data_IF_616929322693
#
_entry.id   IF_616929322693
#
_cell.length_a   1.000
_cell.length_b   1.000
_cell.length_c   1.000
_cell.angle_alpha   90.00
_cell.angle_beta   90.00
_cell.angle_gamma   90.00
#
_symmetry.space_group_name_H-M   'P 1'
#
loop_
_entity.id
_entity.type
_entity.pdbx_description
1 polymer ?
#
# COMPACT_ATOMS: atom_id res chain seq x y z
N UNK A 1 14.48 -14.68 -17.39
CA UNK A 1 13.08 -13.87 -17.60
C UNK A 1 13.57 -12.14 -17.60
N UNK A 2 13.51 -11.48 -18.19
CA UNK A 2 13.65 -10.18 -17.29
C UNK A 2 12.94 -9.09 -16.22
N UNK A 3 13.86 -9.05 -15.53
CA UNK A 3 13.26 -7.93 -14.38
C UNK A 3 12.66 -7.16 -14.74
N UNK A 4 10.88 -6.69 -13.86
CA UNK A 4 10.46 -5.59 -14.15
C UNK A 4 11.40 -4.76 -13.89
N UNK A 5 11.91 -4.13 -14.77
CA UNK A 5 12.11 -2.79 -14.67
C UNK A 5 11.74 -2.16 -13.97
N UNK A 6 12.89 -1.27 -13.13
CA UNK A 6 12.40 -0.51 -12.37
C UNK A 6 11.38 0.75 -12.69
N UNK A 7 10.82 1.40 -13.68
CA UNK A 7 10.06 2.27 -14.86
C UNK A 7 8.25 1.47 -14.34
N UNK A 8 7.95 0.45 -14.07
CA UNK A 8 6.81 0.39 -13.23
C UNK A 8 6.13 -0.04 -12.05
N UNK A 9 7.06 0.43 -10.95
CA UNK A 9 6.72 0.15 -9.11
C UNK A 9 5.92 0.74 -8.91
N UNK A 10 5.67 2.13 -9.26
CA UNK A 10 4.44 2.77 -9.04
C UNK A 10 4.04 3.73 -9.56
N UNK A 11 4.04 2.97 -10.85
CA UNK A 11 2.95 3.53 -12.52
C UNK A 11 1.46 2.80 -12.18
N UNK A 12 1.26 1.69 -11.68
CA UNK A 12 -0.09 0.91 -11.50
C UNK A 12 -0.66 1.56 -9.90
N UNK A 13 -1.68 0.37 -9.68
CA UNK A 13 -2.35 0.89 -8.32
C UNK A 13 -1.59 0.31 -7.48
N UNK A 14 -1.41 0.90 -5.89
CA UNK A 14 -0.41 0.54 -5.29
C UNK A 14 -1.62 0.22 -3.64
N UNK A 15 -0.68 -0.83 -2.50
CA UNK A 15 -1.26 -0.91 -1.57
C UNK A 15 -1.06 -0.17 -0.52
N UNK A 16 -1.63 0.62 -0.10
CA UNK A 16 -1.17 1.94 1.27
C UNK A 16 -0.68 0.91 2.28
N UNK A 17 0.34 2.13 3.34
CA UNK A 17 1.13 1.32 4.21
C UNK A 17 -0.24 1.09 5.41
N UNK A 18 -0.34 0.29 6.04
CA UNK A 18 -1.54 0.07 7.09
C UNK A 18 -1.15 -0.50 8.32
N UNK A 19 -1.05 -0.03 9.16
CA UNK A 19 -0.79 -0.99 10.73
C UNK A 19 -1.86 -1.99 10.94
N UNK A 20 -1.47 -3.25 11.00
CA UNK A 20 -2.42 -4.10 11.12
C UNK A 20 -2.37 -4.87 9.99
N UNK A 21 -3.16 -3.93 9.14
CA UNK A 21 -4.04 -4.41 7.80
C UNK A 21 -3.26 -4.71 6.59
N UNK A 22 -2.08 -4.26 6.50
CA UNK A 22 -1.55 -4.42 5.64
C UNK A 22 -0.17 -5.98 5.54
N UNK A 23 -1.02 -6.76 6.39
CA UNK A 23 -0.42 -8.17 6.92
C UNK A 23 -0.05 -9.28 5.45
N UNK A 24 0.75 -9.94 5.56
CA UNK A 24 1.53 -10.94 4.65
C UNK A 24 0.18 -11.61 3.54
N UNK A 25 -0.65 -11.82 4.21
CA UNK A 25 -2.05 -12.15 3.05
C UNK A 25 -2.79 -11.10 2.37
N UNK A 26 -2.84 -9.95 2.71
CA UNK A 26 -3.45 -8.93 2.27
C UNK A 26 -2.32 -8.44 1.59
N UNK A 27 -1.10 -8.54 1.66
CA UNK A 27 -0.17 -7.99 0.11
C UNK A 27 0.07 -9.05 -1.14
N UNK A 28 0.11 -10.15 -0.03
CA UNK A 28 -0.11 -11.89 -1.71
C UNK A 28 -1.47 -11.24 -2.26
N UNK A 29 -2.61 -11.30 -1.66
CA UNK A 29 -3.90 -11.24 -2.81
C UNK A 29 -3.74 -9.94 -3.31
N UNK A 30 -3.57 -8.49 -2.99
CA UNK A 30 -3.40 -7.26 -3.72
C UNK A 30 -2.20 -7.33 -4.51
N UNK A 31 -0.99 -7.54 -4.74
CA UNK A 31 -0.51 -8.29 -5.90
C UNK A 31 -0.92 -8.96 -7.00
N UNK A 32 -1.62 -10.70 -6.72
CA UNK A 32 -2.40 -11.28 -7.60
C UNK A 32 -3.33 -10.48 -7.85
N UNK A 33 -3.99 -9.43 -7.40
CA UNK A 33 -4.91 -8.51 -7.98
C UNK A 33 -4.82 -7.38 -9.09
N UNK A 34 -2.90 -7.19 -9.08
CA UNK A 34 -2.78 -6.47 -10.01
C UNK A 34 -2.16 -4.91 -9.17
N UNK A 35 -1.90 -5.09 -7.98
CA UNK A 35 -1.10 -4.13 -7.43
C UNK A 35 0.00 -3.96 -7.70
N UNK A 36 0.40 -2.83 -8.45
CA UNK A 36 2.10 -3.06 -8.94
C UNK A 36 3.08 -2.88 -7.91
N UNK A 37 2.58 -2.04 -6.44
CA UNK A 37 3.65 -2.13 -5.38
C UNK A 37 2.60 -2.31 -4.06
N UNK A 38 3.41 -2.95 -2.88
CA UNK A 38 2.64 -3.86 -2.28
C UNK A 38 3.08 -3.07 -0.93
N UNK A 39 2.84 -2.37 -0.61
CA UNK A 39 3.21 -1.55 1.26
C UNK A 39 3.15 -2.36 2.54
N UNK A 40 4.07 -2.55 3.31
CA UNK A 40 4.22 -2.76 4.83
C UNK A 40 3.33 -2.09 5.71
N UNK A 41 2.93 -2.55 6.76
CA UNK A 41 2.71 -1.66 7.82
C UNK A 41 3.03 -0.86 8.51
N UNK A 42 3.88 0.40 8.69
CA UNK A 42 4.85 1.30 9.29
C UNK A 42 5.09 0.78 10.08
N UNK A 43 6.59 0.27 9.96
CA UNK A 43 7.59 -0.19 11.13
C UNK A 43 8.47 0.62 11.80
N UNK A 44 8.92 0.53 13.32
CA UNK A 44 9.91 1.84 13.68
C UNK A 44 10.90 1.04 13.53
N UNK A 45 11.82 2.34 13.39
CA UNK A 45 13.43 1.59 13.20
C UNK A 45 14.21 1.40 13.88
N UNK A 46 13.48 2.06 15.46
CA UNK A 46 14.46 1.76 16.96
C UNK A 46 14.03 0.09 16.62
N UNK A 47 12.66 -0.82 16.50
CA UNK A 47 12.42 -1.73 16.69
C UNK A 47 13.32 -2.78 15.66
N UNK A 48 13.97 -2.65 14.77
CA UNK A 48 15.29 -3.47 13.82
C UNK A 48 16.69 -3.03 14.32
N UNK A 49 17.00 -2.92 15.48
CA UNK A 49 18.43 -2.62 15.89
C UNK A 49 18.83 -4.29 16.46
N UNK A 50 18.09 -4.87 16.93
CA UNK A 50 18.79 -5.97 17.51
C UNK A 50 17.51 -6.95 16.98
N UNK A 51 17.70 -7.51 15.72
CA UNK A 51 17.15 -8.30 14.78
C UNK A 51 18.11 -9.80 13.74
N UNK A 52 17.21 -10.54 14.07
CA UNK A 52 17.75 -11.45 12.66
C UNK A 52 17.13 -11.95 11.62
N UNK A 53 17.86 -12.02 10.71
CA UNK A 53 16.81 -13.17 9.82
C UNK A 53 16.88 -14.31 9.72
N UNK A 54 15.30 -15.44 9.80
CA UNK A 54 15.27 -16.08 9.61
C UNK A 54 14.96 -16.77 9.00
N UNK A 55 14.97 -17.84 7.84
CA UNK A 55 14.58 -18.53 6.65
C UNK A 55 13.15 -19.50 6.87
N UNK A 56 12.77 -19.73 6.57
CA UNK A 56 11.53 -21.18 6.33
C UNK A 56 11.03 -21.66 5.11
N UNK A 57 12.47 -22.19 4.76
CA UNK A 57 11.96 -22.66 2.99
C UNK A 57 10.88 -23.88 3.06
N UNK A 58 10.25 -24.50 3.92
CA UNK A 58 9.11 -25.46 3.91
C UNK A 58 7.86 -24.20 3.80
N UNK A 59 7.92 -23.32 4.25
CA UNK A 59 6.99 -22.18 3.95
C UNK A 59 6.92 -20.72 3.19
N UNK A 60 8.42 -21.21 2.31
CA UNK A 60 8.98 -20.18 1.80
C UNK A 60 8.88 -18.84 1.84
N UNK A 61 9.04 -18.60 3.19
CA UNK A 61 8.77 -17.16 3.89
C UNK A 61 10.41 -16.87 4.64
N UNK A 62 10.74 -15.79 4.66
CA UNK A 62 11.91 -15.30 5.28
C UNK A 62 10.94 -14.10 6.86
N UNK A 63 11.63 -14.36 7.64
CA UNK A 63 11.04 -13.41 9.03
C UNK A 63 12.47 -12.57 9.59
N UNK A 64 11.81 -11.57 9.91
CA UNK A 64 12.70 -10.56 10.80
C UNK A 64 12.06 -10.34 11.77
N UNK A 65 13.10 -10.75 12.77
CA UNK A 65 12.48 -11.42 14.36
C UNK A 65 13.64 -10.19 15.54
N UNK A 66 12.91 -10.18 16.21
CA UNK A 66 13.55 -9.77 17.61
C UNK A 66 14.53 -10.83 17.86
N UNK A 67 15.86 -10.44 18.55
CA UNK A 67 16.41 -11.63 18.84
C UNK A 67 16.15 -12.26 20.58
N UNK A 68 15.87 -13.45 20.91
CA UNK A 68 15.36 -14.37 21.91
C UNK A 68 16.39 -13.86 23.02
N UNK A 69 15.89 -13.44 24.54
CA UNK A 69 16.82 -12.86 25.11
C UNK A 69 16.52 -13.77 26.66
N UNK A 70 15.41 -14.01 26.66
CA UNK A 70 15.09 -14.83 27.67
C UNK A 70 13.54 -15.33 27.55
N UNK A 71 13.35 -16.22 28.67
CA UNK A 71 11.46 -16.54 28.17
C UNK A 71 10.60 -15.72 28.64
N UNK A 72 10.80 -14.82 29.34
CA UNK A 72 9.96 -13.59 29.64
C UNK A 72 9.93 -12.43 28.13
N UNK A 73 10.88 -12.40 27.43
CA UNK A 73 10.99 -12.02 26.21
C UNK A 73 11.70 -12.59 25.13
N UNK A 74 10.35 -13.81 24.52
CA UNK A 74 10.47 -14.04 23.66
C UNK A 74 10.25 -13.59 22.30
N UNK A 75 11.31 -14.16 21.09
CA UNK A 75 11.16 -13.66 19.66
C UNK A 75 9.82 -13.22 19.49
N UNK A 76 9.88 -12.00 18.46
CA UNK A 76 8.62 -11.38 18.07
C UNK A 76 8.71 -10.84 16.40
N UNK A 77 8.08 -11.63 15.57
CA UNK A 77 8.04 -11.43 14.34
C UNK A 77 7.85 -9.99 14.13
N UNK A 78 9.15 -9.07 13.18
CA UNK A 78 8.46 -7.40 12.64
C UNK A 78 7.95 -7.52 11.03
N UNK A 79 8.67 -8.68 10.72
CA UNK A 79 8.45 -8.48 9.25
C UNK A 79 8.57 -10.18 8.53
N UNK A 80 7.63 -10.34 8.41
CA UNK A 80 7.01 -12.19 7.27
C UNK A 80 7.23 -11.30 6.00
N UNK A 81 7.94 -12.12 5.13
CA UNK A 81 7.93 -11.92 3.40
C UNK A 81 7.98 -13.26 2.94
N UNK A 82 6.63 -13.62 1.74
CA UNK A 82 6.80 -14.19 1.10
C UNK A 82 8.12 -14.54 -0.10
N UNK A 83 8.79 -15.78 -0.61
CA UNK A 83 9.84 -15.43 -1.18
C UNK A 83 10.05 -16.62 -2.07
N UNK A 84 10.32 -16.38 -3.36
CA UNK A 84 10.74 -17.69 -4.48
C UNK A 84 12.36 -17.43 -4.07
N UNK A 85 12.53 -19.34 -4.87
CA UNK A 85 14.13 -19.28 -5.11
C UNK A 85 14.47 -18.66 -6.41
N UNK A 86 15.91 -17.90 -6.37
CA UNK A 86 16.41 -17.46 -7.29
C UNK A 86 16.89 -18.86 -8.39
N UNK A 87 17.40 -18.01 -9.27
CA UNK A 87 18.55 -19.32 -9.76
C UNK A 87 19.79 -19.98 -10.06
N UNK A 88 19.90 -19.41 -8.58
CA UNK A 88 21.25 -19.67 -7.80
C UNK A 88 20.78 -20.39 -6.52
N UNK A 89 21.11 -21.37 -6.23
CA UNK A 89 20.67 -22.89 -5.34
C UNK A 89 21.08 -21.82 -3.90
N UNK A 90 20.15 -21.84 -3.37
CA UNK A 90 19.60 -21.11 -1.64
C UNK A 90 20.20 -20.17 -1.23
N UNK A 91 19.59 -19.25 -2.50
CA UNK A 91 19.03 -17.95 -2.71
C UNK A 91 17.78 -17.85 -2.99
N UNK A 92 17.27 -16.67 -2.28
CA UNK A 92 16.12 -16.54 -2.36
C UNK A 92 16.00 -14.69 -2.56
N UNK A 93 14.67 -14.61 -3.49
CA UNK A 93 14.18 -12.93 -3.33
C UNK A 93 12.37 -12.93 -3.10
N UNK A 94 12.62 -11.62 -3.02
CA UNK A 94 10.97 -11.57 -2.38
C UNK A 94 9.75 -11.79 -3.50
N UNK A 95 9.13 -12.88 -2.66
CA UNK A 95 8.00 -13.23 -4.47
C UNK A 95 6.52 -12.31 -4.65
N UNK A 96 6.83 -11.01 -4.23
CA UNK A 96 5.95 -9.89 -4.10
C UNK A 96 6.57 -8.56 -4.19
N UNK A 97 5.89 -7.28 -4.94
CA UNK A 97 6.53 -6.33 -5.24
C UNK A 97 6.69 -5.35 -4.19
N UNK A 98 7.21 -5.68 -2.52
CA UNK A 98 6.76 -5.42 -1.31
C UNK A 98 7.82 -3.95 -1.13
N UNK A 99 7.45 -3.13 -0.60
CA UNK A 99 7.71 -1.79 -0.14
C UNK A 99 7.75 -1.73 1.41
N UNK A 100 8.82 -1.66 2.00
CA UNK A 100 8.76 -1.71 3.61
C UNK A 100 8.83 -0.24 3.75
N UNK A 101 7.90 0.11 4.35
CA UNK A 101 7.22 1.65 4.92
C UNK A 101 8.26 1.21 6.28
N UNK A 102 9.27 2.47 6.78
CA UNK A 102 9.70 2.65 7.71
C UNK A 102 9.00 4.05 8.83
N UNK A 103 9.24 4.38 9.60
CA UNK A 103 9.19 5.35 10.62
C UNK A 103 10.04 5.25 11.44
N UNK A 104 11.14 6.46 10.62
CA UNK A 104 12.56 6.86 11.92
C UNK A 104 12.78 7.83 12.21
N UNK A 105 13.71 7.85 13.10
CA UNK A 105 13.98 9.51 13.67
C UNK A 105 15.32 9.77 13.30
N UNK A 106 16.34 10.87 13.49
CA UNK A 106 17.47 11.45 12.80
C UNK A 106 18.31 10.21 13.77
N UNK A 107 18.07 9.79 14.68
CA UNK A 107 19.36 8.60 15.85
C UNK A 107 19.23 7.48 14.95
N UNK A 108 18.29 6.77 14.17
CA UNK A 108 17.73 5.58 13.47
C UNK A 108 19.09 5.24 12.97
N UNK A 109 19.52 4.17 12.75
CA UNK A 109 20.87 3.49 12.36
C UNK A 109 20.63 3.02 10.94
N UNK A 110 20.28 4.34 9.71
CA UNK A 110 19.91 4.08 8.74
C UNK A 110 20.77 2.72 7.59
N UNK A 111 22.43 2.84 7.98
CA UNK A 111 23.12 1.55 7.47
C UNK A 111 22.81 0.38 7.45
N UNK A 112 22.16 -0.24 8.89
CA UNK A 112 22.06 -1.49 9.66
C UNK A 112 20.58 -1.56 8.81
N UNK A 113 19.75 -0.97 8.65
CA UNK A 113 18.26 -1.15 8.28
C UNK A 113 18.11 -1.62 7.07
N UNK A 114 18.77 -0.30 6.19
CA UNK A 114 19.20 -0.69 4.70
C UNK A 114 19.43 -2.25 4.38
N UNK A 115 20.54 -2.21 4.95
CA UNK A 115 21.54 -3.85 5.13
C UNK A 115 20.77 -4.90 5.40
N UNK A 116 19.89 -4.90 6.39
CA UNK A 116 18.90 -5.80 7.06
C UNK A 116 17.74 -6.08 5.88
N UNK A 117 17.22 -5.25 4.93
CA UNK A 117 15.72 -4.94 4.18
C UNK A 117 16.04 -5.29 2.52
N UNK A 118 16.89 -4.04 2.63
CA UNK A 118 17.85 -4.87 0.82
C UNK A 118 17.08 -6.01 0.46
N UNK A 119 17.40 -7.02 0.82
CA UNK A 119 17.20 -8.49 0.31
C UNK A 119 16.45 -8.75 -0.11
N UNK A 120 14.85 -8.15 0.98
CA UNK A 120 13.94 -8.76 1.10
C UNK A 120 12.52 -7.83 0.78
N UNK A 121 13.18 -6.93 -0.18
CA UNK A 121 11.88 -6.24 -0.50
C UNK A 121 12.38 -5.37 -2.31
N UNK A 122 11.42 -4.64 -2.69
CA UNK A 122 11.60 -3.81 -4.27
C UNK A 122 11.90 -2.41 -3.94
N UNK A 123 11.42 -1.87 -2.45
CA UNK A 123 11.38 -0.49 -2.04
C UNK A 123 11.00 -0.60 -0.74
N UNK A 124 12.03 0.94 -0.44
CA UNK A 124 11.89 1.36 1.37
C UNK A 124 11.27 2.28 0.82
N UNK A 125 10.53 2.80 1.61
CA UNK A 125 9.67 4.59 2.01
C UNK A 125 9.81 4.60 3.62
N UNK A 126 9.64 6.01 3.36
CA UNK A 126 9.73 6.78 4.68
C UNK A 126 8.54 7.20 4.67
N UNK A 127 8.33 7.02 5.90
CA UNK A 127 6.87 7.72 6.21
C UNK A 127 6.71 9.43 7.23
N UNK A 128 6.18 10.36 6.46
CA UNK A 128 6.51 11.53 7.49
C UNK A 128 5.32 12.23 7.07
N UNK A 129 4.13 11.06 6.99
CA UNK A 129 2.91 11.35 7.19
C UNK A 129 2.11 11.06 8.66
N UNK A 130 2.27 10.18 9.40
CA UNK A 130 2.11 9.90 10.65
C UNK A 130 1.88 10.94 11.54
N UNK A 131 0.71 11.58 12.30
CA UNK A 131 0.93 11.96 12.94
C UNK A 131 0.22 11.66 15.01
N UNK A 132 0.51 10.07 14.88
CA UNK A 132 0.13 9.68 15.63
C UNK A 132 1.27 9.37 16.89
N UNK A 133 0.92 9.82 18.45
CA UNK A 133 1.79 11.07 19.44
C UNK A 133 2.78 9.64 19.68
N UNK A 134 2.84 8.45 19.43
CA UNK A 134 4.13 7.76 19.71
C UNK A 134 4.99 7.95 18.64
N UNK A 135 4.28 8.50 16.96
CA UNK A 135 5.47 8.47 16.06
C UNK A 135 6.34 9.80 16.58
N UNK A 136 5.14 10.92 17.01
CA UNK A 136 5.15 12.53 16.80
C UNK A 136 6.48 12.89 18.37
N UNK A 137 6.11 11.95 19.41
CA UNK A 137 7.06 11.99 20.82
C UNK A 137 8.23 11.43 20.74
N UNK A 138 8.38 10.58 19.69
CA UNK A 138 10.13 9.63 19.30
C UNK A 138 10.88 10.48 18.05
N UNK A 139 10.41 11.78 17.71
CA UNK A 139 10.79 12.22 16.68
C UNK A 139 10.71 11.91 15.12
N UNK A 140 9.55 11.27 14.86
CA UNK A 140 9.15 10.69 13.88
C UNK A 140 8.02 10.99 13.34
N UNK A 141 7.68 10.60 11.95
CA UNK A 141 6.40 10.91 11.05
C UNK A 141 6.36 12.47 11.09
N UNK A 142 5.45 13.02 11.09
CA UNK A 142 4.92 14.22 10.75
C UNK A 142 6.36 15.50 11.56
N UNK A 143 6.76 15.11 12.63
CA UNK A 143 7.83 16.09 13.26
C UNK A 143 9.10 15.93 12.06
N UNK A 144 9.23 14.66 11.48
CA UNK A 144 10.25 14.40 10.77
C UNK A 144 10.59 15.11 9.85
N UNK A 145 9.43 16.55 9.30
CA UNK A 145 9.31 16.67 8.11
C UNK A 145 10.55 17.72 7.74
N UNK A 146 10.71 18.95 8.41
CA UNK A 146 11.81 19.71 8.53
C UNK A 146 13.34 19.31 8.58
N UNK A 147 13.72 18.06 8.99
CA UNK A 147 14.79 17.68 8.63
C UNK A 147 14.54 16.39 7.68
N UNK A 148 13.41 16.16 7.05
CA UNK A 148 13.64 14.82 6.49
C UNK A 148 15.12 14.53 5.12
N UNK A 149 15.15 15.54 4.58
CA UNK A 149 16.20 15.65 3.79
C UNK A 149 17.64 15.21 4.00
N UNK A 150 18.06 15.85 5.54
CA UNK A 150 19.35 14.93 6.24
C UNK A 150 19.15 13.52 6.11
N UNK A 151 17.61 12.53 6.59
CA UNK A 151 17.36 11.34 7.04
C UNK A 151 17.57 10.51 5.50
N UNK A 152 16.67 11.48 4.42
CA UNK A 152 16.41 11.15 3.08
C UNK A 152 17.77 10.71 2.73
N UNK A 153 19.34 11.84 2.31
CA UNK A 153 19.97 11.33 2.07
C UNK A 153 20.96 10.12 2.69
N UNK A 154 20.62 9.94 3.75
CA UNK A 154 21.39 8.65 4.10
C UNK A 154 20.72 7.74 4.11
N UNK A 155 19.81 7.31 3.58
CA UNK A 155 19.16 6.45 2.90
C UNK A 155 19.34 5.87 1.63
N UNK A 156 19.67 6.93 0.96
CA UNK A 156 19.99 6.81 -0.58
C UNK A 156 21.10 6.54 -0.60
N UNK A 157 22.02 7.06 0.15
CA UNK A 157 23.58 6.79 0.10
C UNK A 157 24.00 5.09 1.02
N UNK A 158 23.09 4.49 1.73
CA UNK A 158 23.07 3.60 2.36
C UNK A 158 22.51 2.72 0.92
N UNK A 159 21.44 2.58 -0.05
CA UNK A 159 20.93 2.18 -0.98
C UNK A 159 21.87 2.22 -2.25
N UNK A 160 22.57 3.09 -1.99
CA UNK A 160 23.77 3.33 -3.63
C UNK A 160 25.12 2.08 -3.34
N UNK A 161 25.23 2.09 -2.16
CA UNK A 161 26.39 1.42 -1.50
C UNK A 161 26.14 0.06 -1.40
N UNK A 162 24.74 -0.68 -1.27
CA UNK A 162 24.34 -1.84 -1.38
C UNK A 162 24.23 -2.15 -2.60
N UNK A 163 23.90 -1.29 -3.17
CA UNK A 163 23.81 -1.57 -5.00
C UNK A 163 24.72 -1.87 -5.60
N UNK A 164 26.28 -0.66 -5.43
CA UNK A 164 27.40 -0.79 -5.60
C UNK A 164 28.18 -1.82 -5.41
N UNK A 165 27.93 -2.32 -4.23
CA UNK A 165 28.21 -4.05 -3.87
C UNK A 165 27.93 -4.90 -4.10
N UNK A 166 27.18 -4.75 -5.49
CA UNK A 166 26.67 -6.08 -6.11
C UNK A 166 24.95 -6.47 -5.63
N UNK A 167 24.34 -5.43 -4.65
CA UNK A 167 22.91 -5.61 -4.31
C UNK A 167 21.98 -5.17 -5.59
N UNK A 168 20.73 -5.69 -4.58
CA UNK A 168 19.83 -5.25 -5.98
C UNK A 168 19.90 -3.52 -5.99
N UNK A 169 19.22 -3.33 -7.29
CA UNK A 169 18.66 -1.78 -7.06
C UNK A 169 17.27 -1.67 -5.98
N UNK A 170 17.25 -1.09 -4.82
CA UNK A 170 15.80 -0.96 -4.29
C UNK A 170 15.75 0.80 -4.38
N UNK A 171 14.29 0.93 -4.68
CA UNK A 171 13.98 1.89 -4.55
C UNK A 171 13.25 2.50 -3.60
N UNK A 172 13.75 4.10 -3.67
CA UNK A 172 12.91 4.57 -2.30
C UNK A 172 12.46 5.45 -2.68
N UNK A 173 10.97 5.79 -1.86
CA UNK A 173 9.76 6.60 -1.66
C UNK A 173 9.28 7.15 -0.24
N UNK A 174 9.05 8.19 -0.39
CA UNK A 174 8.43 9.25 0.79
C UNK A 174 6.83 8.40 0.83
N UNK A 175 6.19 8.56 1.49
CA UNK A 175 4.71 8.88 1.62
C UNK A 175 4.36 10.20 2.83
N UNK A 176 3.84 10.99 2.47
CA UNK A 176 3.72 12.16 3.32
C UNK A 176 1.81 13.01 3.34
N UNK A 177 1.52 13.20 3.60
CA UNK A 177 0.47 14.80 4.16
C UNK A 177 0.36 15.82 3.05
N UNK A 178 -0.56 16.48 2.20
CA UNK A 178 -0.60 17.68 1.82
C UNK A 178 -0.47 18.74 3.21
N UNK A 179 0.37 19.66 2.75
CA UNK A 179 1.14 20.78 3.52
C UNK A 179 0.43 22.20 3.76
N UNK A 180 0.86 22.82 4.49
CA UNK A 180 0.13 24.38 4.78
C UNK A 180 -0.66 24.55 3.37
N UNK A 181 0.11 24.80 2.48
CA UNK A 181 -0.28 25.39 0.98
C UNK A 181 0.37 24.30 -0.14
N UNK A 182 -1.06 24.47 -1.29
CA UNK A 182 -0.16 23.84 -2.61
C UNK A 182 1.42 23.90 -2.70
N UNK A 183 1.66 25.56 -2.66
CA UNK A 183 3.16 25.70 -3.00
C UNK A 183 4.23 25.24 -1.80
N UNK A 184 3.69 25.62 -0.76
CA UNK A 184 4.65 24.80 0.33
C UNK A 184 4.70 23.12 0.07
N UNK A 185 3.68 22.50 -0.71
CA UNK A 185 3.21 20.68 -0.94
C UNK A 185 4.78 21.00 -2.08
N UNK A 186 4.27 21.89 -3.27
CA UNK A 186 5.17 21.18 -4.65
C UNK A 186 6.52 21.92 -4.19
N UNK A 187 7.16 22.42 -3.28
CA UNK A 187 8.66 22.95 -2.65
C UNK A 187 9.32 21.45 -2.65
N UNK A 188 8.43 21.35 -1.52
CA UNK A 188 8.85 20.20 -0.83
C UNK A 188 9.06 19.09 -2.00
N UNK A 189 8.32 18.82 -2.46
CA UNK A 189 8.30 18.06 -3.55
C UNK A 189 9.51 17.80 -4.71
N UNK A 190 9.95 19.12 -4.93
CA UNK A 190 11.31 19.06 -5.81
C UNK A 190 12.30 18.78 -5.05
N UNK A 191 12.07 19.61 -3.67
CA UNK A 191 13.85 18.63 -2.83
C UNK A 191 14.02 17.69 -2.82
N UNK A 192 12.69 16.54 -2.32
CA UNK A 192 12.63 15.38 -2.45
C UNK A 192 12.98 14.49 -3.67
N UNK A 193 12.41 14.89 -4.69
CA UNK A 193 12.77 14.45 -6.11
C UNK A 193 14.24 15.03 -6.67
N UNK A 194 14.82 16.06 -6.31
CA UNK A 194 16.27 16.65 -6.80
C UNK A 194 17.28 15.93 -5.81
N UNK A 195 16.81 15.50 -4.54
CA UNK A 195 17.57 14.43 -3.86
C UNK A 195 17.79 13.21 -4.48
N UNK A 196 16.99 12.46 -5.46
CA UNK A 196 16.99 11.43 -5.54
C UNK A 196 15.52 10.35 -5.38
N UNK A 197 14.96 10.81 -5.06
CA UNK A 197 13.43 10.40 -4.08
C UNK A 197 12.50 9.53 -5.67
N UNK A 198 12.38 8.56 -5.74
CA UNK A 198 12.08 7.60 -6.68
C UNK A 198 10.20 8.37 -7.08
N UNK A 199 9.52 7.98 -5.93
CA UNK A 199 8.41 8.22 -5.61
C UNK A 199 7.74 9.15 -4.34
N UNK A 200 6.83 10.04 -4.72
CA UNK A 200 6.14 10.53 -3.38
C UNK A 200 4.63 10.18 -3.57
N UNK A 201 3.92 9.55 -2.25
CA UNK A 201 2.85 8.82 -2.41
C UNK A 201 2.17 10.41 -1.46
N UNK A 202 1.05 10.84 -1.49
CA UNK A 202 0.82 12.24 -1.02
C UNK A 202 -0.69 11.96 -0.31
N UNK A 203 -1.34 11.63 1.00
CA UNK A 203 -1.92 11.59 1.37
C UNK A 203 -3.17 13.11 1.25
N UNK A 204 -3.80 13.22 0.59
CA UNK A 204 -5.00 14.10 0.47
C UNK A 204 -5.37 14.77 1.29
N UNK A 205 -4.99 15.05 2.37
CA UNK A 205 -5.01 15.89 3.31
C UNK A 205 -4.20 16.61 4.52
N UNK A 206 -4.48 17.83 5.08
CA UNK A 206 -3.52 18.58 5.60
C UNK A 206 -3.49 17.93 7.24
N UNK A 207 -2.37 18.45 7.78
CA UNK A 207 -2.03 17.84 9.60
C UNK A 207 -3.64 17.88 10.33
N UNK A 208 -3.76 17.51 10.53
CA UNK A 208 -4.81 17.52 12.22
C UNK A 208 -6.31 17.33 11.24
N UNK A 209 -6.35 17.36 10.07
CA UNK A 209 -7.53 16.95 9.34
C UNK A 209 -8.12 15.22 9.55
N UNK A 210 -8.94 15.32 10.14
CA UNK A 210 -9.63 13.71 9.79
C UNK A 210 -10.53 13.31 8.79
N UNK A 211 -10.69 11.64 8.87
CA UNK A 211 -11.38 11.40 7.72
C UNK A 211 -12.80 11.34 7.89
N UNK A 212 -13.14 11.18 8.80
CA UNK A 212 -14.50 11.76 9.14
C UNK A 212 -14.80 12.92 9.11
N UNK A 213 -14.47 14.00 9.40
CA UNK A 213 -14.57 15.26 9.03
C UNK A 213 -14.55 15.97 7.86
N UNK A 214 -13.44 15.55 7.69
CA UNK A 214 -12.90 16.25 5.91
C UNK A 214 -12.35 15.37 5.05
N UNK A 215 -12.93 15.75 3.69
CA UNK A 215 -12.72 14.89 2.37
C UNK A 215 -11.36 14.94 2.21
N UNK A 216 -10.80 14.05 0.82
CA UNK A 216 -9.55 14.20 0.21
C UNK A 216 -9.74 15.15 -0.69
N UNK A 217 -8.28 16.30 -0.75
CA UNK A 217 -8.49 17.04 -1.59
C UNK A 217 -7.85 16.56 -2.94
N UNK A 218 -9.05 16.64 -3.91
CA UNK A 218 -8.37 15.78 -4.95
C UNK A 218 -7.72 17.46 -6.08
N UNK A 219 -8.68 18.37 -5.89
CA UNK A 219 -8.23 19.57 -6.50
C UNK A 219 -6.68 20.14 -6.50
N UNK A 220 -6.30 20.14 -4.77
CA UNK A 220 -5.01 20.62 -5.03
C UNK A 220 -4.19 19.26 -5.00
N UNK A 221 -4.52 17.95 -5.31
CA UNK A 221 -3.70 17.07 -5.87
C UNK A 221 -2.92 17.57 -7.58
N UNK A 222 -4.10 17.73 -8.04
CA UNK A 222 -3.62 17.70 -9.15
C UNK A 222 -3.31 19.44 -10.08
N UNK A 223 -3.19 20.55 -8.91
CA UNK A 223 -2.39 21.46 -8.74
C UNK A 223 -1.33 21.37 -8.48
N UNK A 224 -0.57 20.57 -7.48
CA UNK A 224 0.77 19.83 -7.04
C UNK A 224 0.75 19.06 -8.78
N UNK A 225 0.37 18.60 -9.48
CA UNK A 225 1.06 17.81 -10.33
C UNK A 225 1.11 19.35 -11.73
N UNK A 226 0.27 19.99 -11.72
CA UNK A 226 0.16 20.99 -12.80
C UNK A 226 1.49 21.52 -12.95
N UNK A 227 1.91 21.95 -11.25
CA UNK A 227 3.13 23.31 -10.79
C UNK A 227 3.84 22.07 -10.43
N UNK A 228 4.42 20.91 -10.47
CA UNK A 228 5.08 20.29 -10.75
C UNK A 228 5.69 20.12 -11.73
N UNK A 229 4.96 19.14 -12.64
CA UNK A 229 5.39 19.05 -14.18
C UNK A 229 5.61 20.22 -14.88
N UNK A 230 5.46 21.80 -14.68
CA UNK A 230 5.24 22.95 -15.44
C UNK A 230 6.88 22.80 -14.76
N UNK A 231 7.10 23.28 -14.08
CA UNK A 231 8.74 23.67 -13.17
C UNK A 231 9.56 22.41 -13.85
N UNK A 232 9.23 20.72 -13.82
CA UNK A 232 10.33 19.96 -14.11
C UNK A 232 10.38 20.65 -15.39
N UNK A 233 9.57 20.55 -16.41
CA UNK A 233 9.43 21.15 -17.80
C UNK A 233 10.67 22.34 -18.21
N UNK A 234 10.67 23.22 -17.49
CA UNK A 234 10.71 24.51 -17.64
C UNK A 234 12.08 25.24 -17.13
N UNK A 235 12.25 24.23 -16.11
CA UNK A 235 13.27 24.94 -15.31
C UNK A 235 14.29 23.71 -15.01
N UNK A 236 13.88 22.53 -14.50
CA UNK A 236 14.90 21.15 -14.52
C UNK A 236 15.38 20.97 -15.48
N UNK A 237 14.53 20.25 -16.32
CA UNK A 237 15.17 19.30 -17.79
C UNK A 237 14.95 21.02 -19.02
N UNK A 238 15.17 22.31 -18.55
CA UNK A 238 15.09 23.28 -19.59
C UNK A 238 14.63 23.16 -20.88
N UNK A 239 13.00 22.22 -20.87
CA UNK A 239 12.64 22.15 -22.35
C UNK A 239 13.76 21.03 -23.04
N UNK A 240 14.31 20.51 -22.20
CA UNK A 240 15.14 19.06 -23.20
C UNK A 240 14.11 18.07 -22.77
N UNK A 241 13.88 17.89 -23.54
CA UNK A 241 12.52 16.49 -23.80
C UNK A 241 13.11 15.06 -23.47
N UNK A 242 14.53 14.68 -24.00
CA UNK A 242 14.81 13.44 -23.36
C UNK A 242 15.00 13.06 -21.94
N UNK A 243 15.21 14.00 -21.30
CA UNK A 243 15.46 14.30 -19.91
C UNK A 243 14.15 14.73 -18.84
N UNK A 244 13.32 15.07 -19.64
CA UNK A 244 11.97 15.07 -19.21
C UNK A 244 11.49 13.70 -18.90
N UNK A 245 11.32 13.35 -20.47
CA UNK A 245 10.73 11.80 -20.14
C UNK A 245 11.47 10.58 -19.60
N UNK A 246 13.20 10.72 -19.40
CA UNK A 246 13.55 10.06 -18.66
C UNK A 246 13.35 9.87 -16.86
N UNK A 247 12.99 11.80 -16.26
CA UNK A 247 12.30 11.87 -15.33
C UNK A 247 11.10 11.16 -15.29
N UNK A 248 10.09 10.93 -16.13
CA UNK A 248 8.93 10.70 -16.11
C UNK A 248 8.89 9.01 -16.04
N UNK A 249 10.10 8.43 -16.45
CA UNK A 249 10.28 6.51 -16.10
C UNK A 249 10.60 6.54 -14.94
N UNK A 250 11.52 7.77 -14.31
CA UNK A 250 12.10 7.27 -13.00
C UNK A 250 11.43 7.45 -11.40
N UNK A 251 10.94 8.56 -12.02
CA UNK A 251 9.98 9.62 -10.70
C UNK A 251 8.57 8.99 -10.28
N UNK A 252 8.24 9.22 -9.71
CA UNK A 252 6.40 9.22 -9.45
C UNK A 252 5.84 10.14 -8.58
N UNK A 253 4.37 10.54 -8.72
CA UNK A 253 3.81 11.10 -7.88
C UNK A 253 2.51 10.37 -7.66
N UNK A 254 2.03 10.04 -6.52
CA UNK A 254 0.83 8.80 -6.12
C UNK A 254 -0.22 9.49 -5.51
N UNK A 255 -1.29 9.33 -5.77
CA UNK A 255 -2.48 9.72 -5.31
C UNK A 255 -2.87 9.51 -3.54
N UNK A 256 -3.33 9.67 -2.59
CA UNK A 256 -3.64 8.46 -1.60
C UNK A 256 -4.58 9.38 -0.45
N UNK A 257 -6.33 8.75 -0.79
CA UNK A 257 -7.21 9.63 -0.24
C UNK A 257 -8.53 8.74 0.05
N UNK A 258 -9.71 9.26 -0.44
CA UNK A 258 -11.02 8.80 -0.53
C UNK A 258 -11.42 7.55 -1.74
N UNK A 259 -10.30 7.13 -1.63
CA UNK A 259 -10.69 5.87 -3.05
C UNK A 259 -11.37 4.84 -2.44
N UNK A 260 -12.52 4.50 -2.36
CA UNK A 260 -13.20 3.73 -1.72
C UNK A 260 -14.24 2.54 -2.23
N UNK A 261 -14.29 3.18 -2.99
CA UNK A 261 -15.12 2.50 -4.10
C UNK A 261 -14.84 2.34 -5.57
N UNK A 262 -15.77 1.39 -6.67
CA UNK A 262 -15.69 1.93 -8.20
C UNK A 262 -16.01 3.13 -8.56
N UNK A 263 -17.33 3.47 -7.94
CA UNK A 263 -17.89 5.19 -8.26
C UNK A 263 -16.61 6.53 -7.93
N UNK A 264 -15.82 6.10 -6.65
CA UNK A 264 -14.98 7.06 -6.32
C UNK A 264 -14.25 7.36 -7.10
N UNK A 265 -13.32 5.94 -7.50
CA UNK A 265 -12.14 5.73 -8.48
C UNK A 265 -12.73 6.21 -10.18
N UNK A 266 -13.75 6.14 -11.13
CA UNK A 266 -14.35 6.36 -11.78
C UNK A 266 -14.18 7.57 -11.81
N UNK A 267 -14.71 8.59 -10.62
CA UNK A 267 -14.90 10.27 -11.11
C UNK A 267 -13.08 10.54 -10.07
N UNK A 268 -12.92 9.99 -9.79
CA UNK A 268 -10.89 10.50 -9.55
C UNK A 268 -10.59 10.38 -10.65
N UNK A 269 -11.02 9.39 -11.74
CA UNK A 269 -10.17 9.21 -13.06
C UNK A 269 -10.84 10.03 -13.98
N UNK A 270 -11.85 10.92 -14.28
CA UNK A 270 -12.69 11.40 -14.90
C UNK A 270 -12.05 13.17 -14.79
N UNK A 271 -12.17 13.00 -13.36
CA UNK A 271 -11.56 14.47 -12.76
C UNK A 271 -9.78 14.86 -13.21
N UNK A 272 -9.23 13.97 -13.23
CA UNK A 272 -8.23 13.55 -13.76
C UNK A 272 -7.79 13.75 -14.99
N UNK A 273 -8.50 13.52 -15.83
CA UNK A 273 -8.36 14.01 -17.52
C UNK A 273 -9.24 14.97 -17.38
N UNK A 274 -9.64 15.74 -16.81
CA UNK A 274 -10.34 17.16 -17.17
C UNK A 274 -9.57 17.98 -16.51
N UNK A 275 -8.55 17.42 -15.81
CA UNK A 275 -7.13 18.38 -15.21
C UNK A 275 -6.20 18.46 -16.21
N UNK A 276 -5.92 17.21 -16.82
CA UNK A 276 -4.83 17.01 -17.91
C UNK A 276 -5.33 17.70 -19.07
N UNK A 277 -6.50 17.45 -19.58
CA UNK A 277 -6.84 18.57 -20.95
C UNK A 277 -6.46 19.98 -20.74
N UNK A 278 -6.45 20.45 -19.27
CA UNK A 278 -5.96 21.90 -19.34
C UNK A 278 -4.46 22.04 -19.07
N UNK A 279 -3.95 21.06 -19.16
CA UNK A 279 -1.96 21.59 -19.06
C UNK A 279 -1.89 22.69 -20.20
N UNK A 280 -0.78 23.06 -20.22
CA UNK A 280 -0.18 23.52 -21.51
C UNK A 280 0.28 22.39 -22.11
N UNK A 281 0.02 22.58 -23.75
CA UNK A 281 -0.11 21.70 -24.69
C UNK A 281 2.02 21.59 -24.81
N UNK A 282 2.52 22.04 -24.42
CA UNK A 282 3.59 21.70 -24.19
C UNK A 282 4.45 20.13 -23.72
N UNK A 283 3.66 20.15 -22.79
CA UNK A 283 3.81 19.33 -21.68
C UNK A 283 2.64 17.90 -21.72
N UNK A 284 1.79 18.40 -22.53
CA UNK A 284 0.18 17.54 -22.09
C UNK A 284 0.50 16.27 -23.14
N UNK A 285 0.98 16.31 -23.96
CA UNK A 285 1.27 14.64 -24.85
C UNK A 285 2.03 13.82 -24.38
N UNK A 286 2.83 14.17 -23.11
CA UNK A 286 4.05 13.71 -22.45
C UNK A 286 3.21 13.20 -21.05
N UNK A 287 2.20 13.59 -20.34
CA UNK A 287 1.87 13.19 -19.34
C UNK A 287 0.39 12.23 -19.76
N UNK A 288 0.18 12.20 -20.90
CA UNK A 288 -1.18 11.09 -21.47
C UNK A 288 -1.04 9.57 -21.27
N UNK A 289 0.38 9.62 -21.02
CA UNK A 289 0.57 7.72 -20.33
C UNK A 289 0.82 7.80 -18.50
N UNK A 290 0.72 8.73 -17.95
CA UNK A 290 0.84 8.62 -16.69
C UNK A 290 -0.15 9.40 -15.83
N UNK A 291 -0.95 10.56 -16.62
CA UNK A 291 -2.11 11.17 -15.72
C UNK A 291 -3.67 10.74 -16.70
N UNK A 292 -4.56 11.58 -16.02
CA UNK A 292 -5.95 10.50 -16.59
C UNK A 292 -6.52 9.71 -15.80
N UNK A 293 -6.36 8.19 -16.76
CA UNK A 293 -6.62 6.84 -16.22
C UNK A 293 -5.63 6.67 -15.35
N UNK A 294 -4.31 6.76 -16.20
CA UNK A 294 -3.11 6.48 -15.78
C UNK A 294 -2.42 7.21 -14.36
N UNK A 295 -3.11 7.85 -13.85
CA UNK A 295 -3.06 8.97 -12.93
C UNK A 295 -2.46 7.81 -11.19
N UNK A 296 -1.40 7.44 -10.98
CA UNK A 296 -0.98 6.25 -9.68
C UNK A 296 -1.87 6.77 -8.89
N UNK A 297 -2.34 6.02 -7.83
CA UNK A 297 -3.23 5.92 -6.87
C UNK A 297 -2.84 4.88 -5.92
N UNK A 298 -2.99 5.19 -4.66
CA UNK A 298 -3.09 4.47 -3.73
C UNK A 298 -4.08 3.94 -2.50
N UNK A 299 -4.45 2.47 -2.69
CA UNK A 299 -5.80 2.14 -1.81
C UNK A 299 -5.21 1.96 -0.35
N UNK A 300 -5.87 2.51 0.70
CA UNK A 300 -5.91 2.04 2.17
C UNK A 300 -7.17 1.61 2.22
N UNK A 301 -7.91 2.01 2.84
CA UNK A 301 -9.34 1.47 3.69
C UNK A 301 -10.23 0.69 2.16
N UNK A 302 -10.34 1.59 1.34
CA UNK A 302 -10.44 0.98 -0.18
C UNK A 302 -10.00 -0.62 -0.34
N UNK A 303 -9.19 -0.94 -0.21
CA UNK A 303 -8.38 -2.10 0.12
C UNK A 303 -8.64 -2.84 1.10
N UNK A 304 -9.47 -2.60 2.06
CA UNK A 304 -9.44 -3.14 3.45
C UNK A 304 -11.46 -3.80 2.67
N UNK A 305 -12.02 -2.98 2.08
CA UNK A 305 -12.94 -3.40 2.00
C UNK A 305 -13.89 -3.78 0.48
N UNK A 306 -12.61 -3.93 -0.36
CA UNK A 306 -13.19 -4.48 -1.78
C UNK A 306 -11.38 -4.47 -2.29
N UNK A 307 -10.64 -5.40 -2.14
CA UNK A 307 -9.80 -6.07 -3.30
C UNK A 307 -10.03 -5.64 -4.13
N UNK A 308 -10.94 -6.40 -5.00
CA UNK A 308 -10.84 -6.52 -6.45
C UNK A 308 -11.08 -4.74 -7.11
N UNK A 309 -10.81 -4.22 -6.00
CA UNK A 309 -10.67 -2.49 -6.89
C UNK A 309 -9.37 -2.30 -7.71
N UNK A 310 -7.96 -3.23 -7.10
CA UNK A 310 -6.91 -3.00 -7.96
C UNK A 310 -7.27 -3.63 -9.29
N UNK A 311 -7.84 -5.01 -9.63
CA UNK A 311 -8.25 -5.08 -10.81
C UNK A 311 -8.69 -4.21 -11.68
N UNK A 312 -10.07 -3.82 -11.05
CA UNK A 312 -10.83 -2.67 -11.39
C UNK A 312 -9.87 -1.63 -12.12
N UNK A 313 -9.33 -1.02 -11.68
CA UNK A 313 -8.35 0.23 -11.98
C UNK A 313 -7.54 -0.22 -12.97
N UNK A 314 -6.99 -1.20 -12.93
CA UNK A 314 -6.19 -1.86 -13.90
C UNK A 314 -7.51 -2.12 -15.19
N UNK A 315 -8.39 -2.99 -15.02
CA UNK A 315 -9.21 -2.31 -16.40
C UNK A 315 -9.95 -1.14 -17.09
N UNK A 316 -9.89 0.60 -15.75
CA UNK A 316 -9.49 1.02 -16.32
C UNK A 316 -8.69 1.65 -17.31
N UNK A 317 -7.86 0.84 -17.21
CA UNK A 317 -6.55 1.34 -18.11
C UNK A 317 -6.24 0.43 -19.41
N UNK A 318 -7.17 0.00 -19.20
CA UNK A 318 -7.11 -1.01 -20.71
C UNK A 318 -5.77 -2.04 -20.86
N UNK A 319 -5.32 -2.05 -19.16
CA UNK A 319 -4.49 -3.23 -18.88
C UNK A 319 -4.82 -4.59 -18.29
N UNK A 320 -4.54 -5.40 -19.08
CA UNK A 320 -4.22 -6.98 -18.44
C UNK A 320 -3.77 -7.25 -17.37
N UNK A 321 -4.62 -7.45 -15.64
CA UNK A 321 -3.16 -8.15 -15.03
C UNK A 321 -2.45 -9.12 -15.68
N UNK A 322 -1.10 -9.07 -15.84
CA UNK A 322 -0.25 -10.29 -16.05
C UNK A 322 -1.04 -11.28 -14.58
N UNK A 323 -1.26 -12.29 -14.69
CA UNK A 323 -1.80 -13.00 -13.84
C UNK A 323 -0.15 -14.16 -13.62
N UNK A 324 0.83 -13.50 -12.88
CA UNK A 324 2.27 -14.57 -13.16
C UNK A 324 1.94 -15.57 -12.99
N UNK A 325 1.90 -16.56 -13.77
CA UNK A 325 1.75 -17.97 -14.12
C UNK A 325 1.75 -18.85 -12.90
N UNK A 326 2.90 -18.56 -11.86
CA UNK A 326 3.31 -19.18 -10.22
C UNK A 326 2.83 -19.02 -9.22
N UNK A 327 1.34 -18.08 -9.46
CA UNK A 327 0.15 -17.94 -8.89
C UNK A 327 0.26 -19.26 -7.59
N UNK A 328 0.60 -19.48 -6.72
CA UNK A 328 0.75 -20.07 -5.32
C UNK A 328 -1.70 -21.06 -5.73
N UNK A 329 -1.44 -22.39 -5.07
CA UNK A 329 -3.06 -23.03 -5.26
C UNK A 329 -4.01 -22.02 -4.37
N UNK A 330 -3.40 -21.71 -3.16
CA UNK A 330 -4.37 -20.55 -2.00
C UNK A 330 -4.57 -19.72 -2.27
N UNK A 331 -3.85 -18.97 -3.29
CA UNK A 331 -4.35 -17.43 -4.14
C UNK A 331 -4.92 -18.14 -5.46
N UNK A 332 -4.54 -18.54 -6.25
CA UNK A 332 -5.67 -19.38 -7.09
C UNK A 332 -7.37 -19.35 -6.67
N UNK A 333 -7.13 -20.07 -5.32
CA UNK A 333 -8.43 -20.24 -4.86
C UNK A 333 -9.53 -18.94 -4.64
N UNK A 334 -8.30 -18.29 -3.76
CA UNK A 334 -8.63 -17.22 -3.57
C UNK A 334 -9.46 -15.87 -4.26
N UNK A 335 -8.46 -15.56 -5.33
CA UNK A 335 -9.27 -15.29 -6.67
C UNK A 335 -10.15 -16.04 -7.24
N UNK A 336 -10.03 -16.93 -6.83
CA UNK A 336 -11.84 -18.19 -8.00
C UNK A 336 -12.90 -17.42 -6.98
N UNK A 337 -12.54 -17.17 -5.87
CA UNK A 337 -13.99 -16.35 -4.69
C UNK A 337 -14.11 -15.25 -5.28
N UNK A 338 -13.29 -13.95 -5.53
CA UNK A 338 -13.57 -13.01 -6.02
C UNK A 338 -13.50 -12.55 -7.15
N UNK A 339 -13.28 -13.58 -8.25
CA UNK A 339 -13.60 -13.34 -9.79
C UNK A 339 -14.91 -13.86 -10.38
N UNK A 340 -15.66 -14.41 -9.25
CA UNK A 340 -17.10 -14.99 -9.31
C UNK A 340 -18.18 -13.97 -9.33
N UNK A 341 -18.50 -13.78 -10.65
CA UNK A 341 -19.98 -12.97 -10.69
C UNK A 341 -21.17 -13.78 -9.80
N UNK A 342 -20.80 -13.19 -8.45
CA UNK A 342 -22.36 -12.98 -7.93
C UNK A 342 -22.88 -12.04 -7.23
N UNK A 343 -23.72 -11.37 -7.91
CA UNK A 343 -24.88 -10.17 -7.72
C UNK A 343 -25.50 -10.66 -6.26
N UNK A 344 -25.62 -9.50 -5.45
CA UNK A 344 -24.82 -8.44 -5.37
C UNK A 344 -23.24 -8.65 -4.62
N UNK A 345 -22.87 -8.14 -4.49
CA UNK A 345 -21.18 -8.26 -4.04
C UNK A 345 -21.21 -7.87 -2.38
N UNK A 346 -20.57 -9.37 -2.03
CA UNK A 346 -20.69 -9.44 -0.18
C UNK A 346 -19.04 -9.30 -0.10
N UNK A 347 -19.22 -8.55 1.16
CA UNK A 347 -17.89 -8.74 2.09
C UNK A 347 -17.57 -9.88 2.86
N UNK A 348 -18.47 -10.95 2.74
CA UNK A 348 -18.28 -12.08 3.81
C UNK A 348 -17.41 -13.07 2.34
N UNK A 349 -17.77 -12.58 1.48
CA UNK A 349 -16.60 -13.30 0.01
C UNK A 349 -15.48 -12.73 0.41
N UNK A 350 -15.08 -11.46 0.25
CA UNK A 350 -13.65 -10.92 0.71
C UNK A 350 -13.30 -11.38 1.68
N UNK A 351 -13.81 -11.65 3.24
CA UNK A 351 -13.08 -12.28 4.28
C UNK A 351 -12.80 -13.56 4.13
N UNK A 352 -13.66 -14.28 3.58
CA UNK A 352 -13.41 -15.66 2.98
C UNK A 352 -12.11 -15.79 2.17
N UNK A 353 -11.70 -15.49 0.63
CA UNK A 353 -10.88 -15.14 0.38
C UNK A 353 -9.67 -14.43 1.02
N UNK A 354 -9.33 -13.85 1.69
CA UNK A 354 -8.67 -13.21 3.02
C UNK A 354 -8.38 -14.50 3.71
N UNK A 355 -8.82 -15.21 4.46
CA UNK A 355 -8.80 -15.99 5.43
C UNK A 355 -8.03 -17.23 4.98
N UNK A 356 -8.38 -17.57 3.54
CA UNK A 356 -7.82 -18.20 2.98
C UNK A 356 -6.18 -18.67 2.85
N UNK A 357 -5.74 -17.00 2.20
CA UNK A 357 -4.60 -16.24 2.16
C UNK A 357 -3.68 -16.18 3.45
N UNK A 358 -4.64 -15.43 4.50
CA UNK A 358 -3.95 -15.01 5.23
C UNK A 358 -3.44 -16.65 6.54
N UNK A 359 -3.93 -17.66 6.18
CA UNK A 359 -3.99 -18.81 6.84
C UNK A 359 -2.50 -19.20 5.74
N UNK A 360 -3.12 -20.02 4.77
CA UNK A 360 -1.80 -19.98 3.79
C UNK A 360 -0.53 -19.60 3.91
N UNK A 361 -0.49 -18.04 4.02
CA UNK A 361 0.68 -17.19 4.77
C UNK A 361 1.16 -17.41 5.87
N UNK A 362 0.41 -17.99 7.00
CA UNK A 362 0.93 -17.92 8.20
C UNK A 362 0.56 -16.91 9.33
N UNK A 363 -0.13 -15.65 8.34
CA UNK A 363 -0.14 -13.93 8.90
C UNK A 363 -0.77 -14.33 10.45
N UNK A 364 -0.23 -13.35 11.43
CA UNK A 364 -1.29 -13.37 12.66
C UNK A 364 -2.42 -13.40 12.53
N UNK A 365 -2.92 -14.20 13.41
CA UNK A 365 -4.44 -14.18 12.84
C UNK A 365 -5.04 -12.89 13.61
N UNK A 366 -4.08 -12.21 14.61
CA UNK A 366 -5.38 -10.63 15.09
C UNK A 366 -5.07 -9.86 14.33
N UNK A 367 -4.14 -9.81 13.13
CA UNK A 367 -4.15 -9.26 11.96
C UNK A 367 -4.97 -9.31 11.29
N UNK A 368 -5.74 -10.51 10.67
CA UNK A 368 -6.58 -10.93 10.11
C UNK A 368 -7.83 -10.37 10.57
N UNK A 369 -8.15 -10.76 12.16
CA UNK A 369 -9.65 -10.13 12.83
C UNK A 369 -9.54 -8.47 12.61
N UNK A 370 -8.58 -7.91 13.07
CA UNK A 370 -8.65 -6.68 12.89
C UNK A 370 -8.96 -6.10 11.92
N UNK A 371 -8.06 -6.58 10.23
CA UNK A 371 -8.82 -6.14 8.73
C UNK A 371 -10.29 -6.38 8.70
N UNK A 372 -10.90 -7.91 8.91
CA UNK A 372 -12.24 -8.11 9.19
C UNK A 372 -13.17 -7.03 9.36
N UNK A 373 -12.89 -7.12 10.65
CA UNK A 373 -13.93 -6.41 11.80
C UNK A 373 -13.97 -4.89 11.38
N UNK A 374 -12.49 -4.25 11.21
CA UNK A 374 -12.69 -3.32 10.64
C UNK A 374 -13.34 -2.70 8.99
N UNK A 375 -13.07 -3.97 8.31
CA UNK A 375 -13.67 -4.04 6.62
C UNK A 375 -15.34 -3.81 7.02
N UNK A 376 -15.70 -4.92 8.06
CA UNK A 376 -17.21 -4.19 8.17
C UNK A 376 -17.57 -3.40 8.66
N UNK A 377 -17.32 -2.47 9.70
CA UNK A 377 -17.54 -1.44 10.15
C UNK A 377 -17.40 -0.75 9.00
N UNK A 378 -16.43 -0.65 8.25
CA UNK A 378 -16.45 0.62 6.82
C UNK A 378 -17.18 0.66 6.75
N UNK A 379 -17.68 -0.72 5.89
CA UNK A 379 -18.60 -0.89 4.74
C UNK A 379 -19.98 -0.77 5.05
N UNK A 380 -20.36 -0.62 6.35
CA UNK A 380 -21.36 -0.13 7.18
C UNK A 380 -21.22 1.20 7.35
N UNK A 381 -20.25 1.95 7.66
CA UNK A 381 -20.27 2.99 7.23
C UNK A 381 -20.15 3.89 6.44
N UNK A 382 -19.44 3.73 5.59
CA UNK A 382 -19.69 4.23 3.83
C UNK A 382 -20.54 3.53 3.24
N UNK A 383 -21.41 3.56 3.47
CA UNK A 383 -22.61 2.80 2.74
C UNK A 383 -22.12 2.02 1.45
N UNK A 384 -20.83 1.46 1.53
CA UNK A 384 -20.36 0.65 -0.07
C UNK A 384 -21.28 -0.21 -0.57
N UNK A 385 -22.22 -0.75 0.30
CA UNK A 385 -22.99 -1.65 0.06
C UNK A 385 -24.53 -0.90 -0.04
N UNK A 386 -25.60 -0.19 -0.96
CA UNK A 386 -26.66 0.55 -1.25
C UNK A 386 -27.95 0.05 -0.05
N UNK A 387 -28.13 -1.20 0.38
CA UNK A 387 -29.56 -1.16 0.96
C UNK A 387 -29.24 -1.39 2.22
N UNK A 388 -30.36 -0.80 2.70
CA UNK A 388 -30.48 -0.61 4.10
C UNK A 388 -30.47 -1.89 4.76
N UNK A 389 -30.94 -3.23 4.37
CA UNK A 389 -31.33 -4.52 4.84
C UNK A 389 -29.76 -5.18 5.32
N UNK A 390 -28.67 -5.02 3.93
CA UNK A 390 -27.41 -5.09 4.24
C UNK A 390 -26.53 -4.17 5.16
N UNK A 391 -27.03 -3.24 5.27
CA UNK A 391 -26.49 -2.10 6.31
C UNK A 391 -26.93 -2.87 7.74
N UNK A 392 -27.81 -3.51 7.89
CA UNK A 392 -28.44 -3.79 9.26
C UNK A 392 -27.95 -5.01 9.48
N UNK A 393 -28.22 -6.05 8.64
CA UNK A 393 -27.54 -7.52 8.49
C UNK A 393 -25.71 -7.46 9.62
N UNK A 394 -25.12 -6.02 8.62
CA UNK A 394 -23.97 -6.02 9.13
C UNK A 394 -23.65 -5.60 10.77
N UNK A 395 -24.56 -5.33 11.23
CA UNK A 395 -24.86 -5.05 12.44
C UNK A 395 -24.58 -6.15 13.22
N UNK A 396 -25.43 -7.09 13.08
CA UNK A 396 -25.23 -8.29 13.32
C UNK A 396 -23.88 -9.20 13.21
N UNK A 397 -23.23 -9.23 11.79
CA UNK A 397 -21.96 -9.70 11.89
C UNK A 397 -21.14 -9.16 12.23
N UNK A 398 -21.26 -7.59 12.94
CA UNK A 398 -19.88 -7.31 13.17
C UNK A 398 -19.90 -8.01 14.77
N UNK A 399 -21.17 -7.60 15.51
CA UNK A 399 -21.47 -8.95 16.83
C UNK A 399 -20.71 -10.52 17.00
N UNK A 400 -21.74 -10.88 15.88
CA UNK A 400 -21.05 -12.54 15.81
C UNK A 400 -19.70 -12.64 15.43
N UNK A 401 -19.06 -11.65 15.34
CA UNK A 401 -17.49 -11.54 14.85
C UNK A 401 -16.30 -11.23 16.07
N UNK A 402 -17.05 -10.81 16.93
CA UNK A 402 -16.21 -10.76 17.95
C UNK A 402 -15.74 -11.44 19.06
N UNK A 403 -16.67 -12.49 19.01
CA UNK A 403 -15.65 -14.09 20.03
C UNK A 403 -15.18 -15.01 19.11
N UNK A 404 -14.67 -14.73 18.00
CA UNK A 404 -14.02 -16.38 17.34
C UNK A 404 -12.31 -15.89 17.60
N UNK A 405 -11.40 -16.96 17.55
CA UNK A 405 -10.84 -17.09 18.35
C UNK A 405 -9.08 -17.55 17.64
N UNK A 406 -9.41 -18.40 16.50
CA UNK A 406 -9.29 -19.04 15.59
C UNK A 406 -9.37 -19.13 14.00
N UNK A 407 -8.86 -19.58 13.36
CA UNK A 407 -8.79 -19.44 10.90
C UNK A 407 -10.39 -20.45 11.45
N UNK A 408 -9.63 -21.70 11.91
CA UNK A 408 -11.24 -22.19 11.86
C UNK A 408 -12.40 -22.15 12.18
N UNK A 409 -12.23 -21.76 13.38
CA UNK A 409 -13.83 -20.79 14.07
C UNK A 409 -14.40 -19.74 13.12
N UNK A 410 -13.33 -18.82 12.53
CA UNK A 410 -14.09 -17.80 11.64
C UNK A 410 -14.20 -18.32 10.03
N UNK A 411 -13.65 -19.65 9.70
CA UNK A 411 -14.08 -20.08 8.73
C UNK A 411 -15.69 -21.08 8.53
N UNK A 412 -15.85 -21.58 9.98
CA UNK A 412 -16.90 -21.75 9.96
C UNK A 412 -17.83 -20.64 10.42
N UNK A 413 -17.88 -19.89 10.78
CA UNK A 413 -18.35 -18.67 11.00
C UNK A 413 -19.05 -17.94 10.13
N UNK A 414 -17.89 -17.30 9.03
CA UNK A 414 -18.11 -17.06 7.89
C UNK A 414 -19.04 -18.04 6.85
N UNK A 415 -19.01 -19.05 6.66
CA UNK A 415 -19.87 -20.06 5.91
C UNK A 415 -21.30 -20.11 6.72
N UNK A 416 -21.31 -20.05 8.30
CA UNK A 416 -22.89 -19.50 8.43
C UNK A 416 -23.30 -18.58 7.95
N UNK A 417 -22.68 -17.25 8.21
CA UNK A 417 -23.30 -15.78 7.99
C UNK A 417 -23.63 -16.03 6.24
N UNK A 418 -22.88 -16.48 5.32
CA UNK A 418 -23.15 -16.95 4.03
C UNK A 418 -24.27 -17.43 3.72
N UNK A 419 -24.23 -18.53 4.44
CA UNK A 419 -25.87 -19.44 4.28
C UNK A 419 -27.14 -18.90 4.32
N UNK A 420 -27.54 -18.02 4.76
CA UNK A 420 -28.81 -17.24 4.85
C UNK A 420 -28.30 -16.06 3.41
N UNK A 421 -29.78 -15.40 3.37
CA UNK A 421 -29.84 -13.66 2.82
C UNK A 421 -29.72 -12.92 4.05
N UNK A 422 -29.16 -11.89 3.66
CA UNK A 422 -28.98 -10.72 4.59
C UNK A 422 -29.87 -10.14 5.22
N UNK A 423 -31.33 -10.24 4.62
CA UNK A 423 -32.82 -10.15 5.30
C UNK A 423 -32.77 -11.14 6.34
N UNK A 424 -32.50 -12.35 6.44
CA UNK A 424 -32.99 -12.98 7.56
C UNK A 424 -31.70 -12.45 8.88
N UNK A 425 -30.74 -11.90 8.41
CA UNK A 425 -29.88 -11.56 9.46
C UNK A 425 -30.12 -10.26 9.91
N UNK A 426 -30.71 -9.02 9.11
CA UNK A 426 -31.21 -7.75 9.06
C UNK A 426 -32.63 -7.97 10.14
N UNK A 427 -33.45 -9.21 10.19
CA UNK A 427 -34.68 -9.30 11.14
C UNK A 427 -33.90 -9.53 12.85
N UNK A 428 -32.66 -10.23 12.62
CA UNK A 428 -31.95 -10.19 13.76
C UNK A 428 -31.15 -9.45 14.49
N UNK A 429 -31.15 -8.29 13.65
CA UNK A 429 -29.97 -7.20 14.53
C UNK A 429 -30.95 -5.84 15.09
N UNK A 430 -32.45 -6.21 14.91
CA UNK A 430 -33.81 -5.63 15.68
C UNK A 430 -34.00 -5.89 16.53
N UNK A 431 -33.66 -6.97 16.80
CA UNK A 431 -34.28 -7.43 17.73
C UNK A 431 -33.23 -7.66 19.06
#
# INVERSE_FOLDING_TARGET
>A
MPRPSSRSLYSGPILAPMVRASFPGMRLLAAALGASAVYTGAIVGDSLKDTVTEVDTDKMTISICTVHRCVESPSRVILSVPVRPTELPGQFEPAIPLVVQLTVNENDDIDRICSLLAPWCVGIDLNLGCGAQFAVSGGRGQRLMNKAEGVIARFLKALDHIESAGGRHISFSIKQRLLGSTEETVEKIRVFYELGVSCIAIHMRKKGEERGSTQADWNAFFHVLAKFYTWLWTVSCQRNLQLFEDTLRTFQIVANGDLFTREAIANFFALSEHHLSQLPVEIRPYLTTRYGRWTPVMLARGAISDLTLFSFINEQRETTAAVDASTSVCTSEALSLLMKPKEPPCYLTHAKALLEVSEATHSHFNNYKYTLLNGIAFVRSHEIYKSSTQRSAYKHFNQALQAPKTYGEYRTLLSTLSSQPYSHWAKLAEK
#
